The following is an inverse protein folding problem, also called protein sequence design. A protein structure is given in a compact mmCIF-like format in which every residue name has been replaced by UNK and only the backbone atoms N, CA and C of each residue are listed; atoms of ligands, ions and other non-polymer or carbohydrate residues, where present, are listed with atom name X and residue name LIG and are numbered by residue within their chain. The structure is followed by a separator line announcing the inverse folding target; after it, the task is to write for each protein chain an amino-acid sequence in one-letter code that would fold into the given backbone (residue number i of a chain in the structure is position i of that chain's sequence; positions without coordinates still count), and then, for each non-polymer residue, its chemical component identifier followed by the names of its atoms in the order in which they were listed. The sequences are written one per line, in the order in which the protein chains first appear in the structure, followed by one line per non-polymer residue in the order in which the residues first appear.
data_IF_506027733887
#
_entry.id   IF_506027733887
#
_cell.length_a   1.000
_cell.length_b   1.000
_cell.length_c   1.000
_cell.angle_alpha   90.00
_cell.angle_beta   90.00
_cell.angle_gamma   90.00
#
_symmetry.space_group_name_H-M   'P 1'
#
loop_
_entity.id
_entity.type
_entity.pdbx_description
1 polymer ?
#
# COMPACT_ATOMS: atom_id res chain seq x y z
N UNK A 1 4.30 -28.00 42.93
CA UNK A 1 4.51 -27.28 41.47
C UNK A 1 4.42 -27.75 40.32
N UNK A 2 3.97 -28.15 40.30
CA UNK A 2 4.03 -29.11 38.50
C UNK A 2 4.40 -27.87 37.25
N UNK A 3 5.24 -28.40 36.43
CA UNK A 3 5.55 -28.24 35.49
C UNK A 3 4.37 -27.94 34.62
N UNK A 4 3.51 -27.16 34.29
CA UNK A 4 2.30 -27.13 33.29
C UNK A 4 3.47 -26.68 31.97
N UNK A 5 3.44 -27.52 30.94
CA UNK A 5 3.92 -27.16 29.65
C UNK A 5 3.56 -25.98 29.26
N UNK A 6 4.64 -25.07 28.69
CA UNK A 6 4.38 -23.26 28.37
C UNK A 6 3.41 -23.76 27.28
N UNK A 7 1.91 -23.99 27.31
CA UNK A 7 1.84 -24.29 25.63
C UNK A 7 0.93 -22.62 25.71
N UNK A 8 1.79 -22.11 24.56
CA UNK A 8 1.29 -20.65 23.96
C UNK A 8 -0.05 -20.58 23.66
N UNK A 9 -0.93 -19.54 23.86
CA UNK A 9 -2.43 -20.04 23.83
C UNK A 9 -2.43 -19.05 22.50
N UNK A 10 -3.78 -19.76 21.87
CA UNK A 10 -4.08 -19.04 20.25
C UNK A 10 -5.14 -18.14 20.62
N UNK A 11 -5.63 -18.07 19.45
CA UNK A 11 -6.81 -17.24 19.21
C UNK A 11 -7.95 -17.51 20.12
N UNK A 12 -8.51 -18.46 19.68
CA UNK A 12 -9.64 -19.33 20.29
C UNK A 12 -9.06 -19.92 21.42
N UNK A 13 -8.25 -19.37 22.07
CA UNK A 13 -8.40 -19.32 23.78
C UNK A 13 -8.64 -18.66 24.98
N UNK A 14 -9.06 -17.51 23.86
CA UNK A 14 -9.38 -15.87 24.57
C UNK A 14 -11.00 -16.27 23.98
N UNK A 15 -11.18 -16.39 22.96
CA UNK A 15 -12.54 -15.75 22.16
C UNK A 15 -13.75 -16.49 22.92
N UNK A 16 -13.65 -16.63 23.92
CA UNK A 16 -14.90 -17.35 25.24
C UNK A 16 -15.08 -16.25 26.16
N UNK A 17 -14.13 -15.82 26.76
CA UNK A 17 -13.86 -14.81 27.41
C UNK A 17 -13.62 -13.41 26.94
N UNK A 18 -13.11 -13.16 26.08
CA UNK A 18 -13.43 -12.00 25.45
C UNK A 18 -15.08 -11.66 24.84
N UNK A 19 -15.82 -12.54 24.07
CA UNK A 19 -16.89 -12.49 23.41
C UNK A 19 -17.65 -12.49 24.58
N UNK A 20 -17.47 -13.08 25.77
CA UNK A 20 -18.63 -13.15 27.00
C UNK A 20 -18.53 -11.30 27.87
N UNK A 21 -17.46 -11.06 27.95
CA UNK A 21 -17.47 -9.93 28.55
C UNK A 21 -17.74 -8.87 27.51
N UNK A 22 -17.59 -8.72 26.23
CA UNK A 22 -18.46 -7.83 25.39
C UNK A 22 -19.66 -8.08 25.49
N UNK A 23 -20.47 -8.67 25.29
CA UNK A 23 -21.99 -9.40 25.58
C UNK A 23 -22.33 -8.95 27.04
N UNK A 24 -21.71 -9.39 28.29
CA UNK A 24 -21.66 -8.59 29.08
C UNK A 24 -21.65 -7.03 29.75
N UNK A 25 -21.32 -6.71 28.30
CA UNK A 25 -21.17 -5.17 28.35
C UNK A 25 -19.66 -4.35 29.18
N UNK A 26 -19.12 -5.31 29.61
CA UNK A 26 -17.91 -5.13 30.68
C UNK A 26 -16.51 -4.69 30.08
N UNK A 27 -16.58 -3.28 29.38
CA UNK A 27 -15.43 -3.31 28.19
C UNK A 27 -14.62 -3.16 28.53
N UNK A 28 -13.82 -3.01 30.37
CA UNK A 28 -12.55 -3.23 30.92
C UNK A 28 -12.43 -4.29 31.10
N UNK A 29 -12.91 -5.32 31.09
CA UNK A 29 -12.54 -6.59 31.25
C UNK A 29 -12.40 -7.00 29.93
N UNK A 30 -12.87 -6.68 29.21
CA UNK A 30 -12.71 -7.11 27.64
C UNK A 30 -11.41 -6.44 27.05
N UNK A 31 -10.89 -5.28 26.98
CA UNK A 31 -9.89 -5.12 27.34
C UNK A 31 -8.42 -5.89 27.98
N UNK A 32 -8.71 -5.70 28.96
CA UNK A 32 -7.89 -6.65 30.10
C UNK A 32 -7.46 -7.88 29.16
N UNK A 33 -8.65 -8.50 28.66
CA UNK A 33 -8.39 -9.63 28.01
C UNK A 33 -7.32 -9.23 26.67
N UNK A 34 -7.23 -8.17 25.88
CA UNK A 34 -7.06 -7.53 24.90
C UNK A 34 -5.47 -7.71 25.10
N UNK A 35 -5.07 -6.90 26.25
CA UNK A 35 -3.95 -6.50 26.92
C UNK A 35 -2.83 -8.04 27.29
N UNK A 36 -3.91 -8.54 27.57
CA UNK A 36 -3.16 -10.29 27.70
C UNK A 36 -2.60 -10.76 26.74
N UNK A 37 -3.60 -10.72 25.84
CA UNK A 37 -3.18 -11.11 24.36
C UNK A 37 -2.25 -10.81 23.45
N UNK A 38 -2.06 -9.32 23.69
CA UNK A 38 -1.10 -8.53 23.34
C UNK A 38 0.19 -9.04 23.80
N UNK A 39 0.23 -9.32 25.24
CA UNK A 39 1.37 -9.55 25.57
C UNK A 39 2.18 -10.64 25.64
N UNK A 40 1.12 -12.19 25.12
CA UNK A 40 1.60 -13.06 24.85
C UNK A 40 1.77 -13.24 23.08
N UNK A 41 1.66 -12.32 22.37
CA UNK A 41 2.29 -12.43 21.24
C UNK A 41 0.71 -13.43 19.85
N UNK A 42 -0.45 -13.07 20.75
CA UNK A 42 -2.16 -13.55 19.80
C UNK A 42 -2.38 -11.92 19.41
N UNK A 43 -2.47 -11.95 18.18
CA UNK A 43 -3.40 -11.11 17.25
C UNK A 43 -4.76 -11.08 17.19
N UNK A 44 -5.17 -10.07 17.05
CA UNK A 44 -6.89 -9.97 16.93
C UNK A 44 -7.23 -10.53 15.31
N UNK A 45 -8.24 -11.26 15.06
CA UNK A 45 -9.03 -11.16 13.80
C UNK A 45 -10.04 -9.93 13.45
N UNK A 46 -10.87 -10.19 12.81
CA UNK A 46 -12.27 -9.10 12.38
C UNK A 46 -12.71 -9.14 13.27
N UNK A 47 -13.39 -10.69 13.69
CA UNK A 47 -14.74 -10.94 14.84
C UNK A 47 -14.24 -9.97 16.11
N UNK A 48 -13.43 -10.29 16.47
CA UNK A 48 -12.73 -9.82 18.23
C UNK A 48 -12.91 -8.41 18.03
N UNK A 49 -12.07 -7.67 16.53
CA UNK A 49 -12.42 -6.29 16.97
C UNK A 49 -13.44 -5.95 16.29
N UNK A 50 -14.31 -6.48 15.85
CA UNK A 50 -16.00 -6.16 15.88
C UNK A 50 -16.30 -6.31 17.20
N UNK A 51 -16.07 -6.95 17.89
CA UNK A 51 -16.93 -6.97 19.39
C UNK A 51 -16.43 -5.82 20.31
N UNK A 52 -15.32 -5.79 19.82
CA UNK A 52 -14.51 -4.82 20.90
C UNK A 52 -15.24 -3.54 20.59
N UNK A 53 -14.92 -3.28 19.44
CA UNK A 53 -15.80 -1.75 18.82
C UNK A 53 -17.01 -1.84 19.49
N UNK A 54 -17.63 -2.92 19.32
CA UNK A 54 -19.38 -2.83 19.74
C UNK A 54 -19.48 -2.52 21.13
N UNK A 55 -18.71 -3.04 21.61
CA UNK A 55 -18.61 -2.80 23.18
C UNK A 55 -17.85 -1.67 23.68
N UNK A 56 -17.46 -1.03 23.14
CA UNK A 56 -16.79 0.23 23.23
C UNK A 56 -17.66 1.50 22.68
N UNK A 57 -18.50 1.38 21.73
CA UNK A 57 -19.24 1.91 21.29
C UNK A 57 -20.82 2.12 21.99
N UNK A 58 -21.04 1.09 22.79
CA UNK A 58 -22.31 1.01 23.46
C UNK A 58 -21.94 1.48 24.71
N UNK A 59 -20.43 1.43 25.22
CA UNK A 59 -20.28 1.84 26.74
C UNK A 59 -19.75 3.30 26.66
N UNK A 60 -19.89 3.97 25.51
CA UNK A 60 -19.56 5.43 25.21
C UNK A 60 -18.40 5.57 25.18
N UNK A 61 -17.45 4.96 25.36
CA UNK A 61 -15.57 4.86 25.04
C UNK A 61 -15.10 5.06 23.89
N UNK A 62 -15.35 6.63 23.44
CA UNK A 62 -15.29 7.04 22.20
C UNK A 62 -13.65 6.91 21.99
N UNK A 63 -12.74 6.74 22.70
CA UNK A 63 -11.14 6.99 22.30
C UNK A 63 -11.13 5.69 21.65
N UNK A 64 -11.63 4.91 22.22
CA UNK A 64 -11.65 3.45 22.05
C UNK A 64 -12.27 2.79 20.60
N UNK A 65 -13.29 3.46 20.28
CA UNK A 65 -14.08 3.27 19.23
C UNK A 65 -13.11 4.01 18.05
N UNK A 66 -12.61 4.87 18.33
CA UNK A 66 -11.58 5.42 17.16
C UNK A 66 -10.25 4.37 17.38
N UNK A 67 -9.51 3.74 18.52
CA UNK A 67 -8.72 2.89 18.27
C UNK A 67 -8.98 1.96 17.56
N UNK A 68 -10.24 1.10 17.67
CA UNK A 68 -11.10 -0.14 17.12
C UNK A 68 -11.27 -0.21 16.00
N UNK A 69 -11.38 1.06 15.25
CA UNK A 69 -11.48 1.66 13.57
C UNK A 69 -10.09 1.46 13.38
N UNK A 70 -9.19 2.03 13.75
CA UNK A 70 -7.96 1.91 13.50
C UNK A 70 -7.78 0.54 13.18
N UNK A 71 -7.44 -0.20 14.37
CA UNK A 71 -7.33 -1.73 14.37
C UNK A 71 -7.50 -2.29 13.06
N UNK A 72 -9.30 -2.22 12.60
CA UNK A 72 -9.99 -2.40 11.68
C UNK A 72 -9.26 -2.12 10.25
N UNK A 73 -9.02 -1.14 10.03
CA UNK A 73 -8.37 -0.43 9.16
C UNK A 73 -6.25 -1.43 8.79
N UNK A 74 -5.91 -1.07 9.50
CA UNK A 74 -4.69 -2.52 9.58
C UNK A 74 -4.76 -3.77 9.07
N UNK A 75 -5.92 -4.19 10.29
CA UNK A 75 -5.69 -5.90 10.06
C UNK A 75 -6.41 -6.13 8.85
N UNK A 76 -7.64 -5.52 8.10
CA UNK A 76 -8.33 -6.06 7.06
C UNK A 76 -8.67 -4.91 6.16
N UNK A 77 -8.64 -5.72 5.24
CA UNK A 77 -8.84 -4.48 3.90
C UNK A 77 -10.33 -4.75 3.52
N UNK A 78 -11.51 -5.43 3.74
CA UNK A 78 -12.66 -5.33 3.79
C UNK A 78 -12.90 -6.10 4.99
N UNK A 79 -14.38 -5.08 5.28
CA UNK A 79 -15.14 -5.47 6.34
C UNK A 79 -16.15 -6.53 5.98
N UNK A 80 -16.88 -7.63 7.11
CA UNK A 80 -17.90 -7.98 6.50
C UNK A 80 -18.88 -7.26 6.95
N UNK A 81 -20.20 -7.66 6.69
CA UNK A 81 -21.72 -6.95 6.93
C UNK A 81 -21.93 -7.08 8.34
N UNK A 82 -21.47 -8.21 9.21
CA UNK A 82 -21.68 -7.79 10.46
C UNK A 82 -20.47 -6.48 11.20
N UNK A 83 -19.30 -6.61 10.99
CA UNK A 83 -18.89 -5.24 11.44
C UNK A 83 -19.25 -4.27 10.73
N UNK A 84 -19.21 -3.81 9.43
CA UNK A 84 -20.16 -2.99 8.88
C UNK A 84 -21.55 -2.26 9.39
N UNK A 85 -22.35 -3.26 10.05
CA UNK A 85 -23.54 -2.68 11.07
C UNK A 85 -22.98 -1.94 12.43
N UNK A 86 -22.52 -2.86 12.86
CA UNK A 86 -21.53 -2.22 14.14
C UNK A 86 -20.97 -0.68 14.11
N UNK A 87 -20.40 -0.35 12.96
CA UNK A 87 -19.71 0.68 12.69
C UNK A 87 -21.16 1.80 12.05
N UNK A 88 -22.38 1.51 11.50
CA UNK A 88 -23.26 2.39 11.52
C UNK A 88 -24.03 2.54 12.58
N UNK A 89 -24.36 1.14 13.32
CA UNK A 89 -24.73 1.57 14.80
C UNK A 89 -24.09 2.94 15.19
N UNK A 90 -22.64 2.75 15.58
CA UNK A 90 -21.98 3.88 16.47
C UNK A 90 -22.06 5.64 15.31
N UNK A 91 -22.29 5.61 14.11
CA UNK A 91 -21.89 6.84 13.26
C UNK A 91 -23.81 7.12 13.23
N UNK A 92 -24.67 6.50 13.56
CA UNK A 92 -26.20 7.06 13.39
C UNK A 92 -26.22 7.02 15.17
N UNK A 93 -25.44 7.13 16.05
CA UNK A 93 -25.83 7.38 17.36
C UNK A 93 -25.57 8.89 17.77
N UNK A 94 -26.22 9.22 18.79
CA UNK A 94 -25.68 10.46 19.07
C UNK A 94 -24.49 11.30 19.50
N UNK A 95 -23.99 10.37 19.87
CA UNK A 95 -22.33 9.91 20.52
C UNK A 95 -22.01 10.48 19.45
N UNK A 96 -21.57 10.22 18.10
CA UNK A 96 -20.78 10.37 17.41
C UNK A 96 -20.73 11.66 16.46
N UNK A 97 -21.64 12.41 16.79
CA UNK A 97 -22.21 13.68 16.24
C UNK A 97 -21.57 14.56 17.01
N UNK A 98 -21.85 14.29 18.62
CA UNK A 98 -20.81 15.04 19.84
C UNK A 98 -19.57 15.12 19.84
N UNK A 99 -18.66 14.33 19.38
CA UNK A 99 -17.69 14.37 19.07
C UNK A 99 -16.64 14.93 18.00
N UNK A 100 -15.67 15.15 18.39
CA UNK A 100 -14.64 15.21 17.56
C UNK A 100 -14.42 16.98 17.80
N UNK A 101 -13.16 17.79 17.06
CA UNK A 101 -13.00 18.76 17.44
C UNK A 101 -12.99 20.14 16.41
N UNK A 102 -13.85 20.75 16.32
CA UNK A 102 -13.65 21.87 15.29
C UNK A 102 -12.60 22.88 15.12
N UNK A 103 -11.99 23.04 15.80
CA UNK A 103 -10.24 24.02 16.07
C UNK A 103 -9.29 22.74 15.66
N UNK A 104 -8.50 22.44 14.53
CA UNK A 104 -7.56 21.33 14.98
C UNK A 104 -6.97 22.13 13.40
N UNK A 105 -5.21 21.46 13.70
CA UNK A 105 -4.65 21.96 12.57
C UNK A 105 -4.45 21.34 11.42
N UNK A 106 -4.16 21.87 10.35
CA UNK A 106 -4.65 21.21 8.69
C UNK A 106 -3.31 20.76 8.87
N UNK A 107 -2.05 21.29 8.80
CA UNK A 107 -0.62 21.23 9.01
C UNK A 107 -0.43 19.84 9.29
N UNK A 108 -0.69 19.71 10.52
CA UNK A 108 -0.56 18.32 11.56
C UNK A 108 -1.26 17.16 11.05
N UNK A 109 -2.59 17.41 10.43
CA UNK A 109 -3.73 16.29 9.89
C UNK A 109 -2.61 15.79 8.09
N UNK A 110 -2.54 17.16 7.37
CA UNK A 110 -1.58 16.65 6.52
C UNK A 110 -0.27 16.18 6.56
N UNK A 111 0.58 16.71 7.77
CA UNK A 111 1.85 15.76 7.73
C UNK A 111 1.44 14.33 8.17
N UNK A 112 0.05 14.48 9.52
CA UNK A 112 -0.36 12.93 9.70
C UNK A 112 -0.87 12.25 8.46
N UNK A 113 -1.21 12.46 7.19
CA UNK A 113 -1.78 11.61 6.22
C UNK A 113 -0.53 11.46 5.68
N UNK A 114 0.29 12.68 5.66
CA UNK A 114 1.81 11.93 4.50
C UNK A 114 2.57 10.91 5.12
N UNK A 115 3.24 11.22 6.48
CA UNK A 115 3.57 9.87 7.02
C UNK A 115 2.85 8.81 7.09
N UNK A 116 2.01 8.26 6.91
CA UNK A 116 1.21 7.69 7.03
C UNK A 116 0.62 6.44 5.56
N UNK A 117 1.37 7.05 5.22
CA UNK A 117 1.16 6.27 3.36
C UNK A 117 -0.17 7.21 2.62
N UNK A 118 -0.80 8.04 3.22
CA UNK A 118 -1.90 7.97 2.77
C UNK A 118 -3.75 7.27 3.36
N UNK A 119 -4.48 8.38 3.37
CA UNK A 119 -5.44 7.30 3.92
C UNK A 119 -6.23 7.49 5.01
N UNK A 120 -5.10 8.07 6.16
CA UNK A 120 -5.30 8.66 7.57
C UNK A 120 -4.40 9.36 7.91
N UNK A 121 -4.96 10.08 9.21
CA UNK A 121 -4.09 10.65 9.55
C UNK A 121 -3.81 10.62 11.18
N UNK A 122 -4.47 9.80 11.93
CA UNK A 122 -4.14 9.43 13.71
C UNK A 122 -4.51 10.29 14.38
N UNK A 123 -4.98 11.39 14.45
CA UNK A 123 -5.43 12.64 15.50
C UNK A 123 -6.22 12.56 15.61
N UNK A 124 -7.22 11.57 15.66
CA UNK A 124 -8.36 11.18 16.17
C UNK A 124 -10.16 11.87 15.70
N UNK A 125 -10.89 12.73 16.44
CA UNK A 125 -11.81 12.70 15.65
C UNK A 125 -12.20 13.81 15.21
N UNK A 126 -12.26 14.43 13.98
CA UNK A 126 -11.95 15.83 13.41
C UNK A 126 -13.72 15.94 12.82
N UNK A 127 -14.12 17.29 13.07
CA UNK A 127 -15.22 17.80 12.66
C UNK A 127 -16.26 16.88 13.74
N UNK A 128 -17.55 17.90 14.02
CA UNK A 128 -18.70 17.48 14.62
C UNK A 128 -19.71 18.23 13.94
N UNK A 129 -20.92 17.28 14.61
CA UNK A 129 -22.11 17.59 13.56
C UNK A 129 -22.45 16.08 13.45
N UNK A 130 -24.16 15.83 13.08
CA UNK A 130 -24.53 14.65 12.35
C UNK A 130 -23.73 14.04 11.29
N UNK A 131 -23.59 13.06 11.57
CA UNK A 131 -23.26 11.91 10.25
C UNK A 131 -24.44 11.88 9.56
N UNK A 132 -23.61 11.30 8.09
CA UNK A 132 -24.27 11.16 6.79
C UNK A 132 -24.15 9.67 6.71
N UNK A 133 -24.74 8.57 7.13
CA UNK A 133 -24.15 7.09 6.92
C UNK A 133 -25.00 6.68 5.55
N UNK A 134 -23.81 5.88 4.75
CA UNK A 134 -24.60 5.68 3.35
C UNK A 134 -23.62 5.05 3.01
N UNK A 135 -24.59 3.63 2.34
CA UNK A 135 -23.89 2.27 1.50
C UNK A 135 -24.27 2.92 0.03
N UNK A 136 -22.86 2.72 -0.48
CA UNK A 136 -22.57 3.31 -2.07
C UNK A 136 -21.54 2.43 -2.86
N UNK A 137 -21.23 2.72 -4.14
CA UNK A 137 -20.13 2.32 -4.62
C UNK A 137 -19.05 3.17 -5.02
N UNK A 138 -18.10 2.89 -5.47
CA UNK A 138 -16.54 3.86 -5.83
C UNK A 138 -16.85 2.86 -7.66
N UNK A 139 -16.93 4.57 -8.33
CA UNK A 139 -16.89 4.33 -9.75
C UNK A 139 -14.98 3.94 -10.39
N UNK A 140 -15.28 3.25 -11.24
CA UNK A 140 -13.67 3.18 -11.85
C UNK A 140 -12.79 4.15 -11.40
N UNK A 141 -12.90 6.01 -11.69
CA UNK A 141 -12.08 6.35 -11.19
C UNK A 141 -11.51 7.02 -9.75
N UNK A 142 -12.62 5.69 -8.98
CA UNK A 142 -12.18 5.96 -7.49
C UNK A 142 -12.91 6.95 -6.94
N UNK A 143 -13.62 7.83 -7.61
CA UNK A 143 -14.35 8.48 -6.97
C UNK A 143 -15.92 8.01 -5.95
N UNK A 144 -16.22 8.50 -5.08
CA UNK A 144 -17.35 7.67 -4.34
C UNK A 144 -18.65 8.05 -4.45
N UNK A 145 -19.64 7.54 -4.88
CA UNK A 145 -20.70 7.63 -5.38
C UNK A 145 -21.72 8.44 -5.08
N UNK A 146 -22.09 8.63 -3.33
CA UNK A 146 -22.49 9.34 -2.76
C UNK A 146 -21.81 10.62 -2.31
N UNK A 147 -20.60 10.87 -1.79
CA UNK A 147 -20.55 12.33 -1.83
C UNK A 147 -19.42 13.06 -2.69
N UNK A 148 -18.81 12.07 -3.82
CA UNK A 148 -18.37 12.61 -5.13
C UNK A 148 -16.46 12.50 -4.59
N UNK A 149 -15.97 12.56 -3.47
CA UNK A 149 -14.54 12.72 -2.94
C UNK A 149 -13.91 11.25 -3.47
N UNK A 150 -12.99 12.04 -3.73
CA UNK A 150 -11.62 10.50 -4.64
C UNK A 150 -11.24 10.03 -3.05
N UNK A 151 -11.13 8.47 -3.61
CA UNK A 151 -10.48 7.64 -2.71
C UNK A 151 -8.85 8.02 -2.88
N UNK A 152 -8.22 7.65 -2.10
CA UNK A 152 -6.26 8.11 -2.37
C UNK A 152 -5.87 6.67 -2.88
N UNK A 153 -5.01 6.70 -3.32
CA UNK A 153 -3.81 5.25 -3.08
C UNK A 153 -2.78 5.16 -2.28
N UNK A 154 -3.61 4.24 -1.78
CA UNK A 154 -2.89 4.21 -0.15
C UNK A 154 -1.72 3.25 -0.31
N UNK A 155 -0.70 4.39 0.06
CA UNK A 155 0.54 3.90 0.57
C UNK A 155 1.16 3.06 1.60
N UNK A 156 1.92 2.45 2.00
CA UNK A 156 2.41 2.04 3.70
C UNK A 156 3.26 3.41 4.07
N UNK A 157 3.18 3.39 5.47
CA UNK A 157 3.56 4.06 6.30
C UNK A 157 5.39 3.94 6.54
N UNK A 158 6.06 5.60 6.31
CA UNK A 158 7.33 5.35 6.46
C UNK A 158 8.30 4.39 7.49
N UNK A 159 7.50 4.38 8.46
CA UNK A 159 8.11 3.52 9.65
C UNK A 159 8.09 2.24 9.73
N UNK A 160 6.50 1.73 8.84
CA UNK A 160 6.73 0.23 8.53
C UNK A 160 7.65 0.11 7.36
N UNK A 161 7.81 1.12 6.17
CA UNK A 161 8.77 1.25 4.89
C UNK A 161 9.64 0.95 5.11
N UNK A 162 10.84 1.61 6.50
CA UNK A 162 11.85 1.73 6.19
C UNK A 162 12.33 -0.11 7.33
N UNK A 163 10.70 -0.19 8.28
CA UNK A 163 11.37 -1.76 8.79
C UNK A 163 11.21 -2.47 7.92
N UNK A 164 10.36 -2.55 6.45
CA UNK A 164 10.45 -3.53 5.47
C UNK A 164 11.92 -3.48 4.65
N UNK A 165 12.31 -2.15 4.36
CA UNK A 165 13.36 -2.42 4.15
C UNK A 165 14.70 -2.75 4.63
N UNK A 166 14.49 -2.40 5.85
CA UNK A 166 15.55 -3.00 6.98
C UNK A 166 15.58 -4.43 6.60
N UNK A 167 14.30 -5.36 6.67
CA UNK A 167 14.22 -6.78 6.40
C UNK A 167 14.47 -7.28 5.30
N UNK A 168 14.52 -6.96 4.18
CA UNK A 168 14.93 -7.01 2.86
C UNK A 168 16.67 -7.21 2.98
N UNK A 169 16.94 -6.01 3.28
CA UNK A 169 18.34 -5.77 3.61
C UNK A 169 19.40 -6.85 4.05
N UNK A 170 18.28 -7.02 5.39
CA UNK A 170 19.24 -7.89 6.39
C UNK A 170 18.73 -9.50 5.92
N UNK A 171 18.47 -9.67 4.87
CA UNK A 171 17.90 -11.18 4.21
C UNK A 171 19.13 -11.28 3.11
N UNK A 172 18.99 -9.93 2.44
CA UNK A 172 19.62 -9.85 1.63
C UNK A 172 21.27 -10.24 1.72
N UNK A 173 21.96 -9.45 3.09
CA UNK A 173 22.72 -10.21 3.55
C UNK A 173 23.33 -11.18 4.48
N UNK A 174 22.21 -11.66 4.22
CA UNK A 174 22.61 -13.16 4.98
C UNK A 174 22.83 -14.16 3.99
N UNK A 175 22.09 -13.76 2.64
CA UNK A 175 22.39 -14.68 1.13
C UNK A 175 23.54 -14.02 0.42
N UNK A 176 23.57 -13.06 -0.02
CA UNK A 176 24.41 -12.23 -0.77
C UNK A 176 25.91 -12.11 -0.17
N UNK A 177 26.78 -12.23 -1.21
CA UNK A 177 27.96 -11.63 -0.31
C UNK A 177 28.37 -10.37 -0.23
N UNK A 178 28.49 -10.05 0.90
CA UNK A 178 28.06 -8.83 1.82
C UNK A 178 28.77 -7.26 0.90
N UNK A 179 29.85 -7.73 0.81
CA UNK A 179 30.42 -6.76 -0.11
C UNK A 179 29.44 -5.89 -0.97
N UNK A 180 29.16 -6.88 -1.91
CA UNK A 180 28.61 -6.80 -3.01
C UNK A 180 27.14 -5.81 -2.94
N UNK A 181 26.18 -6.29 -1.87
CA UNK A 181 24.94 -5.50 -1.39
C UNK A 181 25.43 -4.78 -0.67
N UNK A 182 26.31 -4.43 -0.02
CA UNK A 182 26.87 -3.18 0.73
C UNK A 182 26.73 -1.92 -0.20
N UNK A 183 27.76 -2.36 -1.41
CA UNK A 183 27.79 -1.23 -2.32
C UNK A 183 26.76 -0.97 -3.64
N UNK A 184 26.14 -1.58 -3.15
CA UNK A 184 24.50 -1.64 -4.04
C UNK A 184 23.61 -0.51 -3.08
N UNK A 185 23.81 -0.38 -2.20
CA UNK A 185 23.28 0.20 -1.06
C UNK A 185 23.70 1.73 -0.88
N UNK A 186 25.33 1.74 -1.00
CA UNK A 186 26.22 2.88 -1.31
C UNK A 186 25.47 3.73 -2.16
N UNK A 187 25.43 2.72 -3.39
CA UNK A 187 25.62 3.50 -4.68
C UNK A 187 23.76 4.01 -4.79
N UNK A 188 22.49 2.96 -4.24
CA UNK A 188 21.31 4.22 -4.19
C UNK A 188 21.07 5.18 -3.57
N UNK A 189 22.13 5.31 -2.29
CA UNK A 189 22.06 6.41 -1.31
C UNK A 189 22.35 7.72 -2.37
N UNK A 190 23.49 7.56 -3.26
CA UNK A 190 23.85 9.03 -4.29
C UNK A 190 22.48 8.93 -5.60
N UNK A 191 21.70 8.42 -5.72
CA UNK A 191 20.80 8.20 -6.77
C UNK A 191 19.28 8.10 -6.35
N UNK A 192 18.60 8.98 -5.54
CA UNK A 192 17.43 8.86 -4.78
C UNK A 192 16.25 9.36 -5.84
N UNK A 193 16.51 9.57 -6.77
CA UNK A 193 15.43 10.17 -7.70
C UNK A 193 14.74 9.67 -8.87
N UNK A 194 15.21 8.11 -8.87
CA UNK A 194 14.69 7.80 -9.59
C UNK A 194 12.66 6.83 -9.52
N UNK A 195 11.73 6.93 -10.64
CA UNK A 195 10.54 7.05 -10.02
C UNK A 195 10.08 5.43 -10.72
N UNK A 196 10.99 5.02 -11.24
CA UNK A 196 10.95 3.25 -11.43
C UNK A 196 12.15 2.35 -11.51
N UNK A 197 12.09 1.47 -10.84
CA UNK A 197 13.22 0.51 -10.94
C UNK A 197 12.42 -0.94 -12.09
N UNK A 198 13.21 -1.47 -13.20
CA UNK A 198 13.05 -2.41 -13.96
C UNK A 198 13.65 -3.48 -13.84
N UNK A 199 13.03 -4.90 -13.89
CA UNK A 199 13.58 -6.17 -13.46
C UNK A 199 13.92 -6.19 -14.80
N UNK A 200 15.14 -6.17 -15.28
CA UNK A 200 15.78 -6.75 -16.57
C UNK A 200 15.54 -7.89 -17.14
N UNK A 201 16.12 -8.72 -16.17
CA UNK A 201 15.79 -10.37 -16.19
C UNK A 201 14.27 -10.42 -16.85
N UNK A 202 13.45 -10.47 -15.86
CA UNK A 202 12.11 -10.79 -16.36
C UNK A 202 11.45 -10.41 -17.40
N UNK A 203 11.76 -8.77 -17.91
CA UNK A 203 11.32 -8.38 -19.06
C UNK A 203 11.82 -8.81 -20.34
N UNK A 204 13.32 -9.15 -20.36
CA UNK A 204 14.20 -9.36 -21.21
C UNK A 204 13.84 -10.74 -21.59
N UNK A 205 13.23 -11.33 -20.40
CA UNK A 205 12.76 -13.21 -20.73
C UNK A 205 11.37 -13.60 -20.92
N UNK A 206 10.59 -12.25 -20.99
CA UNK A 206 9.09 -12.44 -20.83
C UNK A 206 8.67 -13.06 -22.35
N UNK A 207 8.34 -14.17 -22.47
CA UNK A 207 7.93 -15.45 -23.74
C UNK A 207 8.99 -16.11 -24.85
N UNK A 208 9.82 -15.89 -23.88
CA UNK A 208 11.26 -16.01 -24.73
C UNK A 208 11.56 -17.36 -24.83
N UNK A 209 10.60 -18.44 -24.47
CA UNK A 209 11.07 -19.85 -24.05
C UNK A 209 10.93 -20.67 -25.40
N UNK A 210 11.16 -20.17 -26.25
CA UNK A 210 11.27 -21.39 -27.52
C UNK A 210 12.82 -21.55 -28.02
N UNK A 211 12.68 -22.08 -29.22
CA UNK A 211 14.38 -23.27 -29.82
C UNK A 211 15.40 -21.79 -29.92
N UNK A 212 14.97 -20.61 -30.07
CA UNK A 212 15.70 -19.56 -30.85
C UNK A 212 15.96 -18.77 -30.09
N UNK A 213 14.83 -18.96 -29.08
CA UNK A 213 14.59 -17.67 -27.75
C UNK A 213 15.32 -17.49 -27.30
N UNK A 214 15.88 -16.10 -26.87
CA UNK A 214 16.98 -15.37 -26.14
C UNK A 214 16.80 -14.14 -25.28
N UNK A 215 17.61 -13.47 -24.82
CA UNK A 215 17.13 -12.36 -24.15
C UNK A 215 16.96 -11.53 -24.69
N UNK A 216 15.69 -11.09 -24.86
CA UNK A 216 15.48 -9.33 -25.88
C UNK A 216 15.58 -8.03 -25.47
N UNK A 217 16.76 -7.50 -26.26
CA UNK A 217 17.07 -6.02 -25.62
C UNK A 217 16.01 -5.24 -25.83
N UNK A 218 15.51 -5.23 -26.97
CA UNK A 218 14.70 -4.70 -27.61
C UNK A 218 13.34 -4.63 -26.76
N UNK A 219 12.52 -6.01 -26.40
CA UNK A 219 11.74 -5.58 -25.41
C UNK A 219 12.06 -4.74 -23.77
N UNK A 220 12.96 -5.29 -23.58
CA UNK A 220 13.95 -4.05 -22.36
C UNK A 220 13.72 -2.74 -22.72
N UNK A 221 14.11 -2.49 -23.84
CA UNK A 221 14.10 -1.02 -24.69
C UNK A 221 12.91 -0.12 -24.68
N UNK A 222 11.46 -0.69 -25.16
CA UNK A 222 10.51 -0.68 -24.99
C UNK A 222 10.06 -0.09 -23.95
N UNK A 223 9.82 -1.03 -22.62
CA UNK A 223 9.59 -0.95 -21.10
C UNK A 223 10.61 0.69 -20.74
N UNK A 224 11.79 0.70 -20.81
CA UNK A 224 12.67 1.90 -20.45
C UNK A 224 12.10 2.98 -21.54
N UNK A 225 12.12 3.04 -22.29
CA UNK A 225 11.68 4.10 -22.86
C UNK A 225 9.81 4.98 -22.89
N UNK A 226 8.58 4.24 -23.02
CA UNK A 226 7.37 4.21 -22.13
C UNK A 226 7.41 4.54 -20.74
N UNK A 227 8.77 4.21 -19.75
CA UNK A 227 8.55 4.70 -18.66
C UNK A 227 9.30 6.21 -18.40
N UNK A 228 10.24 6.33 -19.60
CA UNK A 228 11.20 7.61 -19.54
C UNK A 228 10.12 8.72 -20.32
N UNK A 229 9.16 8.39 -20.89
CA UNK A 229 8.59 9.18 -21.66
C UNK A 229 7.10 9.92 -20.91
N UNK A 230 6.29 8.34 -19.62
CA UNK A 230 5.37 8.92 -18.97
C UNK A 230 5.79 9.56 -17.73
N UNK A 231 7.14 9.01 -17.04
CA UNK A 231 7.83 10.41 -16.39
C UNK A 231 8.57 11.74 -16.67
N UNK A 232 8.09 12.32 -17.88
CA UNK A 232 8.45 13.53 -18.17
C UNK A 232 10.18 13.77 -18.36
N UNK A 233 10.43 13.08 -18.84
CA UNK A 233 11.92 12.55 -19.04
C UNK A 233 13.22 12.15 -17.77
N UNK A 234 12.57 11.34 -17.12
CA UNK A 234 13.02 10.92 -16.27
C UNK A 234 13.88 9.42 -16.50
N UNK A 235 14.73 8.86 -16.35
CA UNK A 235 15.40 7.29 -16.55
C UNK A 235 14.81 6.71 -15.49
N UNK A 236 14.08 5.51 -15.95
CA UNK A 236 14.10 4.43 -14.66
C UNK A 236 15.59 3.65 -14.37
N UNK A 237 15.65 2.86 -13.86
CA UNK A 237 16.77 1.82 -13.44
C UNK A 237 16.79 0.73 -14.08
N UNK A 238 17.23 0.25 -14.87
CA UNK A 238 17.31 -1.26 -15.22
C UNK A 238 18.25 -2.14 -14.42
N UNK A 239 17.63 -2.66 -13.79
CA UNK A 239 18.58 -4.24 -12.50
C UNK A 239 19.03 -5.42 -13.72
N UNK A 240 20.10 -5.44 -13.94
CA UNK A 240 20.83 -6.62 -14.70
C UNK A 240 22.02 -7.00 -14.36
N UNK A 241 22.15 -8.95 -14.60
CA UNK A 241 23.14 -9.51 -14.08
C UNK A 241 24.15 -9.16 -15.00
N UNK A 242 25.40 -8.79 -14.38
CA UNK A 242 26.72 -8.34 -15.05
C UNK A 242 26.50 -9.75 -16.43
N UNK A 243 26.71 -11.15 -16.34
CA UNK A 243 26.36 -12.36 -17.44
C UNK A 243 25.78 -11.86 -18.50
N UNK A 244 24.80 -11.15 -18.38
CA UNK A 244 23.60 -10.83 -19.25
C UNK A 244 24.29 -9.37 -19.97
N UNK A 245 24.83 -8.25 -19.32
CA UNK A 245 25.62 -7.39 -20.07
C UNK A 245 26.54 -7.89 -20.67
N UNK A 246 27.36 -8.69 -20.64
CA UNK A 246 28.57 -8.99 -21.18
C UNK A 246 28.15 -9.49 -22.89
N UNK A 247 27.23 -10.14 -22.45
CA UNK A 247 26.30 -10.99 -23.77
C UNK A 247 26.57 -9.73 -25.27
N UNK A 248 25.49 -9.12 -24.48
CA UNK A 248 24.51 -7.82 -24.77
C UNK A 248 25.82 -6.72 -25.40
N UNK A 249 26.98 -6.56 -24.71
CA UNK A 249 28.15 -5.59 -24.63
C UNK A 249 29.28 -6.31 -26.26
N UNK A 250 29.11 -7.76 -25.87
CA UNK A 250 29.63 -8.35 -27.20
C UNK A 250 28.80 -8.05 -28.94
N UNK A 251 27.75 -7.96 -28.37
CA UNK A 251 26.96 -7.75 -29.73
C UNK A 251 26.77 -6.29 -30.33
N UNK A 252 27.06 -6.06 -31.13
CA UNK A 252 27.47 -4.54 -31.63
C UNK A 252 25.63 -3.77 -31.99
N UNK A 253 24.80 -4.47 -32.16
CA UNK A 253 23.53 -3.88 -32.48
C UNK A 253 23.05 -3.32 -30.78
N UNK A 254 22.91 -3.87 -30.30
CA UNK A 254 22.83 -3.78 -28.40
C UNK A 254 23.83 -2.75 -27.71
N UNK A 255 24.94 -2.84 -28.06
CA UNK A 255 26.17 -2.35 -27.62
C UNK A 255 25.53 -0.55 -27.45
N UNK A 256 25.30 0.07 -28.75
CA UNK A 256 25.18 1.39 -28.55
C UNK A 256 24.00 1.96 -27.57
N UNK A 257 23.10 0.62 -27.43
CA UNK A 257 22.00 0.85 -26.46
C UNK A 257 22.44 0.89 -24.68
N UNK A 258 23.03 0.08 -24.58
CA UNK A 258 23.37 -0.04 -23.54
C UNK A 258 24.58 0.48 -22.42
N UNK A 259 25.27 0.98 -23.59
CA UNK A 259 26.12 2.84 -23.40
C UNK A 259 25.46 3.78 -22.90
N UNK A 260 24.66 3.66 -24.03
CA UNK A 260 23.82 5.25 -23.51
C UNK A 260 22.77 5.10 -22.25
N UNK A 261 22.36 3.52 -21.57
CA UNK A 261 21.50 3.72 -20.25
C UNK A 261 22.94 3.65 -19.58
N UNK A 262 24.11 3.43 -19.57
CA UNK A 262 25.13 3.08 -17.97
C UNK A 262 25.42 4.99 -18.04
N UNK A 263 25.76 5.56 -19.82
CA UNK A 263 25.44 7.22 -19.15
C UNK A 263 24.83 8.22 -18.73
N UNK A 264 23.59 7.58 -18.90
CA UNK A 264 22.50 8.14 -18.11
C UNK A 264 22.22 7.49 -16.49
N UNK A 265 22.94 6.85 -16.23
CA UNK A 265 23.02 6.09 -14.67
C UNK A 265 21.61 4.85 -14.83
N UNK A 266 20.81 4.98 -16.10
CA UNK A 266 19.54 3.89 -16.25
C UNK A 266 20.40 2.37 -16.09
N UNK A 267 21.06 1.97 -16.06
CA UNK A 267 21.58 0.73 -15.59
C UNK A 267 22.28 0.37 -14.35
N UNK A 268 21.34 -0.74 -13.30
CA UNK A 268 22.93 -0.87 -12.37
C UNK A 268 23.19 -2.41 -12.58
N UNK A 269 24.77 -3.19 -12.22
CA UNK A 269 24.41 -4.08 -13.26
C UNK A 269 25.03 -5.54 -11.71
N UNK A 270 24.64 -6.25 -11.71
CA UNK A 270 24.41 -6.89 -10.50
C UNK A 270 25.94 -8.17 -10.57
N UNK A 271 26.34 -7.95 -9.66
CA UNK A 271 27.88 -9.17 -9.76
C UNK A 271 27.70 -10.68 -10.26
N UNK A 272 28.80 -11.66 -10.20
CA UNK A 272 28.49 -12.08 -10.67
C UNK A 272 28.16 -13.77 -9.28
N UNK A 273 26.96 -14.47 -9.53
CA UNK A 273 26.91 -14.84 -8.33
C UNK A 273 25.50 -14.20 -7.17
N UNK A 274 25.17 -13.62 -7.39
CA UNK A 274 24.49 -12.66 -6.93
C UNK A 274 23.22 -13.03 -7.25
N UNK A 275 21.88 -13.02 -6.69
CA UNK A 275 20.27 -12.94 -6.89
C UNK A 275 19.58 -11.06 -7.23
N UNK A 276 19.70 -11.11 -8.58
CA UNK A 276 18.90 -9.65 -8.62
C UNK A 276 17.83 -9.38 -8.44
N UNK A 277 16.93 -10.36 -7.90
CA UNK A 277 16.11 -10.45 -6.61
C UNK A 277 16.25 -8.90 -5.91
N UNK A 278 17.04 -9.40 -4.94
CA UNK A 278 17.76 -8.55 -3.66
C UNK A 278 17.79 -7.04 -4.15
N UNK A 279 18.07 -6.89 -5.30
CA UNK A 279 18.65 -5.70 -5.73
C UNK A 279 17.24 -4.77 -6.64
N UNK A 280 16.82 -5.01 -7.30
CA UNK A 280 15.31 -4.54 -7.70
C UNK A 280 14.51 -4.78 -6.77
N UNK A 281 14.01 -5.50 -5.76
CA UNK A 281 13.21 -5.40 -4.52
C UNK A 281 13.46 -4.53 -3.45
N UNK A 282 15.11 -4.26 -2.89
CA UNK A 282 15.14 -3.25 -2.38
C UNK A 282 15.42 -1.90 -2.73
N UNK A 283 15.77 -1.75 -4.13
CA UNK A 283 15.72 -0.43 -4.52
C UNK A 283 14.24 0.42 -4.63
N UNK A 284 13.57 -0.24 -5.30
CA UNK A 284 11.95 -0.24 -5.51
C UNK A 284 11.62 0.18 -4.13
N UNK A 285 11.72 -0.45 -2.96
CA UNK A 285 11.11 -0.25 -1.91
C UNK A 285 11.60 1.07 -1.17
N UNK A 286 13.18 1.46 -1.48
CA UNK A 286 13.74 1.90 -0.39
C UNK A 286 13.82 3.28 -1.35
N UNK A 287 13.35 3.87 -2.38
CA UNK A 287 12.98 4.77 -3.05
C UNK A 287 11.64 4.97 -3.33
N UNK A 288 10.64 4.31 -3.09
CA UNK A 288 9.36 4.06 -2.53
C UNK A 288 8.58 4.36 -4.15
N UNK A 289 9.15 3.92 -5.16
CA UNK A 289 8.92 3.93 -6.28
C UNK A 289 8.39 2.33 -7.49
N UNK A 290 8.02 2.95 -8.55
CA UNK A 290 7.06 1.93 -9.35
C UNK A 290 8.53 0.61 -9.44
N UNK A 291 8.07 -0.93 -9.62
CA UNK A 291 8.96 -1.55 -10.20
C UNK A 291 7.98 -2.66 -10.70
N UNK A 292 9.20 -2.55 -12.19
CA UNK A 292 8.39 -3.43 -13.25
C UNK A 292 8.84 -4.91 -13.17
N UNK A 293 8.33 -5.63 -13.17
CA UNK A 293 7.88 -6.85 -13.37
C UNK A 293 6.89 -7.54 -13.65
N UNK A 294 6.46 -9.41 -13.56
CA UNK A 294 5.73 -10.05 -14.38
C UNK A 294 6.07 -10.99 -12.89
N UNK A 295 6.91 -11.02 -12.20
CA UNK A 295 7.51 -11.94 -11.59
C UNK A 295 6.27 -12.07 -9.96
N UNK A 296 5.67 -13.27 -9.77
CA UNK A 296 4.86 -13.07 -8.83
C UNK A 296 5.34 -13.15 -7.07
N UNK A 297 6.61 -12.99 -7.14
CA UNK A 297 7.51 -12.96 -6.33
C UNK A 297 6.69 -14.18 -4.84
N UNK A 298 6.79 -14.81 -5.53
CA UNK A 298 5.98 -16.37 -4.72
C UNK A 298 6.85 -17.10 -3.83
N UNK A 299 8.40 -16.87 -3.67
CA UNK A 299 9.39 -17.92 -3.16
C UNK A 299 9.26 -17.28 -1.79
N UNK A 300 9.10 -18.98 -1.18
CA UNK A 300 9.42 -18.27 0.11
C UNK A 300 10.54 -17.71 1.22
N UNK A 301 11.25 -17.01 0.09
CA UNK A 301 12.08 -16.17 0.80
C UNK A 301 10.82 -14.55 0.68
N UNK A 302 10.18 -14.23 0.20
CA UNK A 302 9.23 -13.30 0.28
C UNK A 302 7.72 -13.89 1.46
N UNK A 303 7.76 -15.10 1.75
CA UNK A 303 7.09 -15.41 2.99
C UNK A 303 7.82 -14.63 4.05
N UNK A 304 8.70 -14.90 4.38
CA UNK A 304 9.18 -14.05 5.23
C UNK A 304 9.57 -12.63 5.83
N UNK A 305 8.71 -12.05 4.64
CA UNK A 305 8.67 -10.23 4.66
C UNK A 305 7.52 -9.94 5.42
N UNK A 306 6.51 -10.85 5.66
CA UNK A 306 4.95 -10.52 6.25
C UNK A 306 4.42 -10.06 5.34
N UNK A 307 3.22 -11.28 5.27
CA UNK A 307 2.25 -11.34 4.17
C UNK A 307 1.36 -10.05 4.17
N UNK A 308 0.75 -9.84 4.78
CA UNK A 308 0.21 -8.55 4.97
C UNK A 308 0.43 -6.87 4.37
N UNK A 309 1.66 -6.74 4.92
CA UNK A 309 2.69 -5.66 4.28
C UNK A 309 2.93 -5.64 2.68
N UNK A 310 3.47 -6.64 2.51
CA UNK A 310 4.22 -6.87 1.09
C UNK A 310 3.20 -6.93 -0.10
N UNK A 311 2.21 -7.47 -0.05
CA UNK A 311 1.30 -7.70 -0.78
C UNK A 311 0.19 -6.12 -0.73
N UNK A 312 0.39 -5.47 0.01
CA UNK A 312 -0.06 -4.03 -0.16
C UNK A 312 0.96 -3.01 -1.10
N UNK A 313 1.90 -3.77 -0.61
CA UNK A 313 3.22 -3.07 -1.29
C UNK A 313 3.24 -3.43 -2.40
N UNK A 314 3.26 -4.35 -3.01
CA UNK A 314 2.78 -5.29 -4.56
C UNK A 314 1.46 -4.40 -5.08
N UNK A 315 0.67 -4.60 -4.40
CA UNK A 315 -0.42 -3.65 -5.34
C UNK A 315 -0.37 -2.47 -5.74
N UNK A 316 0.50 -1.52 -4.80
CA UNK A 316 0.70 -0.46 -4.76
C UNK A 316 2.01 0.00 -5.70
N UNK A 317 3.18 -0.71 -6.10
CA UNK A 317 4.62 -0.47 -6.47
C UNK A 317 4.15 -1.35 -7.74
N UNK A 318 4.17 -2.16 -8.03
CA UNK A 318 4.34 -3.60 -9.46
C UNK A 318 3.79 -3.08 -10.51
N UNK A 319 4.37 -2.72 -11.59
CA UNK A 319 3.76 -2.70 -12.70
C UNK A 319 4.15 -3.84 -13.48
N UNK A 320 2.93 -4.62 -13.77
CA UNK A 320 2.56 -5.75 -14.91
C UNK A 320 3.39 -5.28 -16.17
N UNK A 321 3.30 -5.95 -17.10
CA UNK A 321 3.61 -5.73 -18.58
C UNK A 321 3.47 -7.10 -19.67
N UNK A 322 2.76 -6.37 -20.48
CA UNK A 322 2.51 -7.81 -21.46
C UNK A 322 3.14 -6.86 -23.03
N UNK A 323 3.25 -7.92 -23.82
CA UNK A 323 3.31 -7.65 -25.76
C UNK A 323 2.23 -8.41 -26.00
N UNK A 324 1.17 -7.02 -26.85
CA UNK A 324 0.07 -7.64 -27.57
C UNK A 324 0.58 -6.87 -28.93
N UNK A 325 0.65 -8.23 -29.91
CA UNK A 325 1.26 -8.17 -31.50
C UNK A 325 2.41 -6.71 -31.22
N UNK A 326 3.43 -7.35 -30.59
CA UNK A 326 4.27 -6.49 -30.37
C UNK A 326 4.49 -4.91 -29.51
N UNK A 327 3.26 -4.45 -29.47
CA UNK A 327 3.08 -3.36 -28.84
C UNK A 327 2.98 -3.35 -27.33
N UNK A 328 3.88 -2.83 -26.55
CA UNK A 328 3.94 -3.05 -24.92
C UNK A 328 2.55 -2.36 -24.34
N UNK A 329 2.17 -2.97 -23.67
CA UNK A 329 1.27 -2.52 -22.81
C UNK A 329 1.47 -2.51 -20.88
N UNK A 330 1.44 -1.35 -20.54
CA UNK A 330 2.38 -1.41 -18.99
C UNK A 330 0.59 -1.20 -18.04
N UNK A 331 0.77 -2.25 -17.14
CA UNK A 331 -0.40 -2.48 -16.13
C UNK A 331 0.10 -1.85 -14.73
N UNK A 332 -0.39 -0.39 -14.74
CA UNK A 332 -0.18 0.69 -13.85
C UNK A 332 -0.92 0.16 -12.44
N UNK A 333 -0.32 -0.14 -11.21
CA UNK A 333 -1.15 0.08 -10.31
C UNK A 333 -2.31 0.95 -10.13
N UNK A 334 -3.64 0.65 -9.31
CA UNK A 334 -4.59 0.87 -9.44
C UNK A 334 -4.78 2.60 -8.70
N UNK A 335 -5.55 3.23 -9.24
CA UNK A 335 -4.89 5.04 -9.21
C UNK A 335 -5.72 5.45 -7.21
N UNK A 336 -6.37 4.01 -6.84
CA UNK A 336 -6.90 4.58 -5.71
C UNK A 336 -6.89 2.92 -5.15
N UNK A 337 -7.05 2.94 -3.30
CA UNK A 337 -6.43 1.73 -2.78
C UNK A 337 -7.95 1.44 -2.55
N UNK A 338 -8.45 0.33 -2.39
CA UNK A 338 -9.69 -0.28 -1.68
C UNK A 338 -9.67 -0.86 -0.36
N UNK A 339 -9.43 -0.20 0.21
CA UNK A 339 -9.57 -0.32 2.09
C UNK A 339 -9.98 0.76 2.92
N UNK A 340 -9.91 0.78 4.25
CA UNK A 340 -10.50 1.65 4.94
C UNK A 340 -9.55 3.23 4.88
N UNK A 341 -10.23 4.03 4.20
CA UNK A 341 -10.32 4.95 4.41
C UNK A 341 -10.65 5.94 5.41
N UNK A 342 -9.75 7.36 5.74
CA UNK A 342 -10.31 8.80 6.42
C UNK A 342 -10.06 8.88 5.65
N UNK A 343 -10.96 10.39 4.73
CA UNK A 343 -11.20 11.19 3.55
C UNK A 343 -11.00 12.38 4.10
N UNK A 344 -11.19 13.84 3.91
CA UNK A 344 -11.04 14.96 4.43
C UNK A 344 -12.34 15.61 5.26
N UNK A 345 -13.58 14.74 4.54
CA UNK A 345 -14.70 15.07 5.50
C UNK A 345 -15.48 13.82 5.60
N UNK A 346 -14.96 12.64 6.13
CA UNK A 346 -15.48 11.38 5.73
C UNK A 346 -14.68 10.48 6.49
N UNK A 347 -15.36 9.01 6.80
CA UNK A 347 -14.54 7.51 6.72
C UNK A 347 -15.19 6.92 5.85
N UNK A 348 -14.59 5.94 4.64
CA UNK A 348 -14.87 4.86 3.81
C UNK A 348 -14.39 3.78 4.41
N UNK A 349 -15.35 2.75 4.56
CA UNK A 349 -15.14 1.48 4.65
C UNK A 349 -15.41 0.57 3.57
N UNK A 350 -14.42 -0.52 3.16
CA UNK A 350 -14.84 -1.15 1.91
C UNK A 350 -15.30 -2.57 2.82
N UNK A 351 -16.31 -2.83 2.39
CA UNK A 351 -17.33 -4.00 2.60
C UNK A 351 -17.06 -5.05 0.99
N UNK A 352 -17.10 -6.23 1.50
CA UNK A 352 -17.38 -7.21 0.43
C UNK A 352 -18.10 -7.05 -1.05
N UNK A 353 -17.97 -7.23 -1.71
CA UNK A 353 -17.72 -6.79 -3.25
C UNK A 353 -17.49 -5.11 -3.50
N UNK A 354 -18.30 -4.60 -4.42
CA UNK A 354 -18.10 -3.05 -5.23
C UNK A 354 -18.67 -1.94 -4.39
N UNK A 355 -19.61 -2.48 -2.51
CA UNK A 355 -19.91 -2.02 -1.57
C UNK A 355 -18.81 -0.67 -0.91
N UNK A 356 -19.25 -0.05 -0.18
CA UNK A 356 -18.62 1.60 0.62
C UNK A 356 -19.90 1.92 1.54
N UNK A 357 -19.04 1.42 2.94
CA UNK A 357 -19.66 2.33 3.81
C UNK A 357 -19.38 4.13 3.41
N UNK A 358 -20.06 5.05 3.11
CA UNK A 358 -19.60 6.23 3.41
C UNK A 358 -19.93 6.72 4.38
N UNK A 359 -19.05 7.18 5.03
CA UNK A 359 -19.22 8.23 6.65
C UNK A 359 -19.27 9.69 6.66
N UNK A 360 -20.15 10.67 6.31
CA UNK A 360 -19.43 12.23 5.99
C UNK A 360 -20.67 13.57 6.79
N UNK A 361 -19.94 14.27 7.37
CA UNK A 361 -21.29 14.96 8.12
C UNK A 361 -22.02 15.36 6.92
N UNK A 362 -23.69 15.34 7.54
CA UNK A 362 -24.81 16.18 7.03
C UNK A 362 -24.37 17.79 6.67
N UNK A 363 -25.25 17.93 5.35
CA UNK A 363 -24.78 19.01 4.46
C UNK A 363 -24.59 20.25 5.01
N UNK A 364 -24.59 20.84 6.24
CA UNK A 364 -24.42 21.94 6.56
C UNK A 364 -23.05 22.67 7.27
N UNK A 365 -21.91 21.69 7.20
CA UNK A 365 -20.51 22.32 7.34
C UNK A 365 -19.95 22.77 6.48
N UNK A 366 -20.44 22.97 5.20
CA UNK A 366 -19.59 23.41 4.60
C UNK A 366 -19.15 24.98 4.24
N UNK A 367 -19.32 26.14 5.12
CA UNK A 367 -19.02 27.10 4.77
C UNK A 367 -17.34 27.72 5.51
N UNK A 368 -17.02 26.65 6.31
CA UNK A 368 -15.64 26.42 6.73
C UNK A 368 -15.22 25.55 6.51
N UNK A 369 -15.55 24.13 6.33
CA UNK A 369 -14.40 23.01 6.11
C UNK A 369 -13.81 23.20 5.02
N UNK A 370 -15.14 23.51 3.83
CA UNK A 370 -14.38 23.53 1.79
C UNK A 370 -13.79 24.64 1.51
N UNK A 371 -13.83 25.68 2.24
CA UNK A 371 -13.34 27.03 1.35
C UNK A 371 -12.05 27.10 2.04
N UNK A 372 -11.48 26.75 3.24
CA UNK A 372 -10.21 26.37 3.74
C UNK A 372 -9.27 25.32 2.77
N UNK A 373 -9.90 23.84 2.29
CA UNK A 373 -9.24 22.89 2.02
C UNK A 373 -9.39 22.95 0.70
N UNK A 374 -10.31 23.69 -0.05
CA UNK A 374 -10.18 23.11 -1.77
C UNK A 374 -9.45 24.53 -2.72
N UNK A 375 -8.31 25.07 -2.03
CA UNK A 375 -7.79 25.83 -2.55
C UNK A 375 -6.07 25.12 -2.43
N UNK A 376 -5.70 24.22 -1.79
CA UNK A 376 -4.55 23.49 -0.98
C UNK A 376 -4.26 21.89 -1.33
N UNK A 377 -4.82 21.16 -1.93
CA UNK A 377 -5.02 19.42 -2.39
C UNK A 377 -4.94 19.28 -3.92
N UNK A 378 -4.11 20.08 -4.80
CA UNK A 378 -3.77 19.63 -6.34
C UNK A 378 -2.40 19.56 -6.32
N UNK A 379 -1.29 20.20 -5.46
CA UNK A 379 -0.21 19.83 -5.75
C UNK A 379 0.43 19.21 -4.77
N UNK A 380 0.93 17.72 -4.32
CA UNK A 380 1.59 17.53 -3.13
C UNK A 380 1.68 15.79 -3.60
N UNK A 381 1.78 15.36 -4.39
CA UNK A 381 2.84 13.64 -4.74
C UNK A 381 3.01 13.80 -5.91
N UNK A 382 4.25 13.14 -6.88
CA UNK A 382 4.67 13.43 -7.73
C UNK A 382 3.98 12.40 -8.87
N UNK A 383 3.30 11.66 -8.59
CA UNK A 383 2.30 10.92 -9.62
C UNK A 383 1.08 11.41 -10.05
N UNK A 384 1.38 12.65 -10.67
CA UNK A 384 0.35 12.97 -12.02
C UNK A 384 0.57 12.31 -13.14
N UNK A 385 -0.71 11.00 -12.93
CA UNK A 385 -0.87 10.39 -14.20
C UNK A 385 -1.70 11.27 -15.52
N UNK A 386 -1.03 11.42 -16.02
CA UNK A 386 -1.55 12.74 -17.20
C UNK A 386 -2.89 11.95 -17.44
N UNK A 387 -4.05 13.21 -17.14
CA UNK A 387 -5.38 13.57 -17.79
C UNK A 387 -5.15 13.78 -18.79
N UNK A 388 -5.01 12.92 -19.92
CA UNK A 388 -5.79 13.09 -21.21
C UNK A 388 -5.44 11.66 -21.94
N UNK A 389 -6.38 10.45 -21.99
CA UNK A 389 -6.44 9.77 -22.80
C UNK A 389 -8.15 10.07 -22.81
N UNK A 390 -8.31 10.55 -24.66
CA UNK A 390 -9.09 10.45 -24.99
C UNK A 390 -9.62 8.63 -25.38
N UNK A 391 -10.57 8.29 -25.08
CA UNK A 391 -11.30 6.84 -25.21
C UNK A 391 -11.50 7.32 -26.77
N UNK A 392 -11.14 6.04 -27.55
CA UNK A 392 -11.44 6.47 -29.11
C UNK A 392 -12.96 6.02 -29.19
N UNK A 393 -13.41 6.99 -29.35
CA UNK A 393 -15.13 7.14 -30.41
C UNK A 393 -15.62 5.96 -30.73
N UNK A 394 -16.35 4.97 -30.49
CA UNK A 394 -17.18 3.90 -31.27
C UNK A 394 -17.60 4.23 -32.42
N UNK A 395 -17.05 4.35 -33.50
CA UNK A 395 -17.61 4.70 -34.95
C UNK A 395 -18.60 3.36 -34.93
N UNK A 396 -19.93 3.48 -35.29
CA UNK A 396 -20.93 3.14 -35.75
C UNK A 396 -20.80 2.80 -37.51
#
# INVERSE_FOLDING_TARGET
MGKYNNATPRLRTYDPALFCFCEMLDADKAYEVEEHMNGVGVSLEEAELAALLKVSARSGRVDKVYEYLHKLRSCVRCVSESTAVVVEEWFCGAKASEVGEVEFDVGQVKEGVLRNGGGWHGQGWIGKGDWAVNRTSVGADGHCCCCGEQLVCVDIDDSETEKFAGSVAGLALEREVKANFSEFQAWLEKHDSYEAIVDGANVGLYKQNFADGGFSISQLDCVVKELYNQSGNKWPVVVLHNKRLRGLMENPSSRKLVEEWMNNGALYTTPNGSNDDWYWLFAAVKLRCLLVTNDEMRDHIFELIGSNFFNQWKERHQVHYTFIKGNLKLQMPPSYSLVIQRGNTGIYLQMLGEMVLALTFEQDTHDLFTRVWLNYICFGYPFHLPRNIKMPEQEQ
#
